data_IF_797918495224
#
_entry.id   IF_797918495224
#
_cell.length_a   1.000
_cell.length_b   1.000
_cell.length_c   1.000
_cell.angle_alpha   90.00
_cell.angle_beta   90.00
_cell.angle_gamma   90.00
#
_symmetry.space_group_name_H-M   'P 1'
#
loop_
_entity.id
_entity.type
_entity.pdbx_description
1 polymer ?
#
# COMPACT_ATOMS: atom_id res chain seq x y z
N UNK A 1 50.83 -15.50 -28.28
CA UNK A 1 50.44 -14.74 -27.18
C UNK A 1 50.21 -13.23 -27.32
N UNK A 2 49.05 -12.68 -27.11
CA UNK A 2 48.51 -11.34 -27.52
C UNK A 2 48.99 -10.28 -28.49
N UNK A 3 47.70 -10.53 -29.43
CA UNK A 3 47.59 -9.19 -30.40
C UNK A 3 46.51 -9.43 -31.83
N UNK A 4 45.95 -10.15 -31.24
CA UNK A 4 43.98 -10.63 -32.10
C UNK A 4 43.21 -9.95 -31.81
N UNK A 5 42.78 -9.48 -30.47
CA UNK A 5 41.21 -9.54 -30.06
C UNK A 5 40.93 -7.93 -29.74
N UNK A 6 41.60 -6.84 -30.01
CA UNK A 6 41.20 -5.89 -29.72
C UNK A 6 40.22 -4.79 -31.31
N UNK A 7 39.95 -5.72 -32.30
CA UNK A 7 39.68 -4.88 -33.49
C UNK A 7 38.25 -4.98 -33.90
N UNK A 8 37.42 -5.50 -32.74
CA UNK A 8 36.15 -5.70 -32.94
C UNK A 8 35.08 -4.75 -31.77
N UNK A 9 35.82 -3.88 -31.08
CA UNK A 9 35.26 -3.40 -30.36
C UNK A 9 34.54 -1.88 -30.48
N UNK A 10 34.67 -0.97 -31.56
CA UNK A 10 35.19 0.32 -32.27
C UNK A 10 34.21 0.44 -32.95
N UNK A 11 33.33 -0.56 -33.62
CA UNK A 11 32.57 -0.52 -35.43
C UNK A 11 30.81 -0.80 -34.63
N UNK A 12 31.14 -0.89 -32.79
CA UNK A 12 29.68 -1.01 -32.83
C UNK A 12 28.99 0.62 -32.04
N UNK A 13 29.29 1.60 -32.62
CA UNK A 13 29.07 3.22 -31.62
C UNK A 13 28.27 3.48 -32.79
N UNK A 14 27.77 3.12 -33.90
CA UNK A 14 27.18 3.86 -35.14
C UNK A 14 25.60 3.64 -35.46
N UNK A 15 25.24 2.81 -34.38
CA UNK A 15 23.69 2.46 -34.21
C UNK A 15 23.26 2.56 -33.15
N UNK A 16 22.59 3.90 -32.51
CA UNK A 16 21.43 4.29 -31.63
C UNK A 16 21.31 5.48 -32.13
N UNK A 17 19.40 5.62 -32.25
CA UNK A 17 18.95 6.48 -32.72
C UNK A 17 18.64 7.79 -31.48
N UNK A 18 18.53 8.75 -32.31
CA UNK A 18 18.18 9.93 -31.54
C UNK A 18 16.81 10.05 -30.94
N UNK A 19 16.47 9.63 -30.12
CA UNK A 19 15.19 10.23 -29.48
C UNK A 19 14.79 10.86 -28.09
N UNK A 20 14.66 12.02 -28.55
CA UNK A 20 14.14 12.65 -27.73
C UNK A 20 14.38 13.24 -26.38
N UNK A 21 14.94 14.41 -26.10
CA UNK A 21 15.12 14.90 -25.21
C UNK A 21 13.38 15.04 -24.59
N UNK A 22 12.85 14.62 -23.73
CA UNK A 22 11.90 14.90 -23.06
C UNK A 22 12.14 15.05 -21.41
N UNK A 23 12.45 16.46 -21.41
CA UNK A 23 12.87 16.59 -19.49
C UNK A 23 11.72 17.27 -19.11
N UNK A 24 10.49 16.00 -18.79
CA UNK A 24 9.28 16.18 -17.56
C UNK A 24 10.30 15.68 -16.49
N UNK A 25 10.35 16.98 -15.70
CA UNK A 25 10.72 17.11 -14.34
C UNK A 25 9.25 16.58 -13.69
N UNK A 26 9.66 15.34 -13.73
CA UNK A 26 7.93 15.00 -12.78
C UNK A 26 8.70 15.51 -11.25
N UNK A 27 8.03 17.23 -11.16
CA UNK A 27 7.82 17.08 -9.45
C UNK A 27 7.55 15.66 -8.50
N UNK A 28 8.24 14.92 -7.59
CA UNK A 28 7.92 14.52 -6.70
C UNK A 28 6.85 14.67 -5.63
N UNK A 29 6.53 15.83 -5.93
CA UNK A 29 5.51 16.59 -5.08
C UNK A 29 3.63 16.50 -5.05
N UNK A 30 3.84 16.18 -6.76
CA UNK A 30 2.00 16.09 -7.18
C UNK A 30 1.61 14.86 -7.16
N UNK A 31 2.32 13.82 -6.47
CA UNK A 31 1.86 12.42 -6.98
C UNK A 31 1.22 12.60 -5.57
N UNK A 32 1.09 12.61 -4.27
CA UNK A 32 0.79 13.27 -3.18
C UNK A 32 -0.91 13.55 -3.34
N UNK A 33 -1.49 13.92 -4.37
CA UNK A 33 -2.63 14.65 -4.04
C UNK A 33 -3.88 13.99 -4.17
N UNK A 34 -4.02 12.22 -5.01
CA UNK A 34 -5.47 12.25 -5.44
C UNK A 34 -5.72 11.05 -5.14
N UNK A 35 -5.43 10.43 -4.67
CA UNK A 35 -6.41 9.34 -3.91
C UNK A 35 -7.41 10.38 -2.97
N UNK A 36 -8.76 9.89 -3.66
CA UNK A 36 -10.39 9.95 -3.32
C UNK A 36 -10.08 8.74 -2.78
N UNK A 37 -10.95 8.74 -1.17
CA UNK A 37 -11.12 7.54 -1.01
C UNK A 37 -11.83 6.90 -1.77
N UNK A 38 -11.00 5.87 -2.35
CA UNK A 38 -11.62 4.82 -3.30
C UNK A 38 -12.67 3.86 -2.65
N UNK A 39 -13.87 3.96 -3.15
CA UNK A 39 -14.35 2.49 -2.57
C UNK A 39 -13.83 1.13 -2.32
N UNK A 40 -13.83 0.82 -1.02
CA UNK A 40 -13.57 -0.51 -0.35
C UNK A 40 -14.45 -1.11 -1.77
N UNK A 41 -13.30 -2.17 -3.00
CA UNK A 41 -14.17 -2.86 -3.88
C UNK A 41 -14.87 -3.59 -3.38
N UNK A 42 -16.30 -4.21 -3.16
CA UNK A 42 -17.50 -4.80 -2.95
C UNK A 42 -17.98 -4.90 -1.32
N UNK A 43 -17.26 -3.92 -0.85
CA UNK A 43 -17.60 -3.63 0.74
C UNK A 43 -19.47 -3.37 0.30
N UNK A 44 -19.42 -2.44 -0.18
CA UNK A 44 -20.81 -1.92 -0.91
C UNK A 44 -21.99 -3.04 -1.17
N UNK A 45 -21.34 -4.17 -1.93
CA UNK A 45 -22.67 -5.18 -2.41
C UNK A 45 -22.16 -6.04 -1.41
N UNK A 46 -21.41 -6.25 -0.54
CA UNK A 46 -21.71 -7.13 1.02
C UNK A 46 -22.50 -6.63 1.95
N UNK A 47 -22.06 -5.76 1.95
CA UNK A 47 -23.99 -4.95 2.83
C UNK A 47 -24.85 -4.60 2.52
N UNK A 48 -25.36 -4.90 0.86
CA UNK A 48 -26.28 -5.15 0.49
C UNK A 48 -26.58 -6.68 0.66
N UNK A 49 -25.73 -7.43 0.69
CA UNK A 49 -26.19 -9.13 0.95
C UNK A 49 -26.41 -9.38 2.49
N UNK A 50 -26.31 -8.18 3.00
CA UNK A 50 -27.17 -8.24 4.53
C UNK A 50 -28.37 -8.18 4.89
N UNK A 51 -29.07 -9.08 5.68
CA UNK A 51 -30.76 -8.99 6.29
C UNK A 51 -30.84 -7.33 6.51
N UNK A 52 -32.05 -6.74 6.27
CA UNK A 52 -32.03 -5.40 6.62
C UNK A 52 -31.99 -5.18 8.00
N UNK A 53 -31.84 -6.12 8.93
CA UNK A 53 -32.24 -5.62 10.71
C UNK A 53 -30.72 -5.54 11.00
N UNK A 54 -29.64 -6.39 9.86
CA UNK A 54 -28.60 -6.04 10.29
C UNK A 54 -27.43 -4.76 9.41
N UNK A 55 -28.06 -4.33 7.92
CA UNK A 55 -27.45 -3.22 7.50
C UNK A 55 -27.57 -2.75 7.94
N UNK A 56 -28.27 -2.12 9.31
CA UNK A 56 -28.03 -0.04 9.24
C UNK A 56 -26.86 -0.38 10.42
N UNK A 57 -26.96 -1.33 11.08
CA UNK A 57 -25.68 -1.68 12.25
C UNK A 57 -24.67 -1.97 11.65
N UNK A 58 -24.37 -2.36 10.41
CA UNK A 58 -23.41 -2.67 10.13
C UNK A 58 -22.70 -2.07 8.99
N UNK A 59 -23.70 -0.78 8.42
CA UNK A 59 -23.10 0.18 7.84
C UNK A 59 -22.42 1.48 8.98
N UNK A 60 -23.25 1.77 9.50
CA UNK A 60 -22.58 2.25 10.84
C UNK A 60 -21.21 1.97 11.07
N UNK A 61 -21.04 0.55 11.69
CA UNK A 61 -19.66 0.52 11.92
C UNK A 61 -18.33 0.85 10.98
N UNK A 62 -19.21 0.22 9.76
CA UNK A 62 -17.97 0.62 8.55
C UNK A 62 -18.21 2.27 8.20
N UNK A 63 -18.88 2.88 8.80
CA UNK A 63 -18.83 4.55 8.25
C UNK A 63 -17.94 5.12 9.74
N UNK A 64 -17.62 4.36 10.27
CA UNK A 64 -17.07 4.41 12.37
C UNK A 64 -15.47 4.02 11.36
N UNK A 65 -14.86 3.35 11.58
CA UNK A 65 -13.86 2.58 10.93
C UNK A 65 -13.33 2.74 9.83
N UNK A 66 -14.20 2.62 8.38
CA UNK A 66 -13.51 3.35 7.05
C UNK A 66 -12.56 4.17 7.23
N UNK A 67 -12.65 5.83 7.48
CA UNK A 67 -11.87 6.49 7.27
C UNK A 67 -10.29 6.25 8.29
N UNK A 68 -10.84 5.86 9.49
CA UNK A 68 -9.20 5.30 9.78
C UNK A 68 -8.55 4.35 9.20
N UNK A 69 -9.34 3.04 9.02
CA UNK A 69 -8.23 2.27 8.32
C UNK A 69 -7.92 2.57 7.09
N UNK A 70 -8.21 3.10 5.83
CA UNK A 70 -8.01 4.21 5.17
C UNK A 70 -6.70 5.17 5.51
N UNK A 71 -6.85 6.04 6.45
CA UNK A 71 -5.26 6.58 7.17
C UNK A 71 -4.38 5.99 7.26
N UNK A 72 -4.46 4.53 7.84
CA UNK A 72 -3.39 3.76 8.44
C UNK A 72 -2.87 3.22 7.25
N UNK A 73 -3.49 2.58 5.99
CA UNK A 73 -2.87 1.94 5.19
C UNK A 73 -1.80 2.87 3.79
N UNK A 74 -2.82 4.28 4.07
CA UNK A 74 -2.05 5.28 3.35
C UNK A 74 -0.93 5.56 4.18
N UNK A 75 -0.68 5.50 5.31
CA UNK A 75 0.83 6.73 6.13
C UNK A 75 1.74 4.80 6.10
N UNK A 76 0.93 3.72 5.78
CA UNK A 76 1.67 2.43 5.41
C UNK A 76 2.73 2.69 4.56
N UNK A 77 1.44 2.95 3.33
CA UNK A 77 2.45 2.95 2.00
C UNK A 77 3.37 4.31 1.41
N UNK A 78 2.75 5.03 2.06
CA UNK A 78 4.16 6.71 2.36
C UNK A 78 5.46 5.62 2.86
N UNK A 79 5.18 5.30 3.78
CA UNK A 79 6.46 4.32 4.57
C UNK A 79 7.09 3.19 3.54
N UNK A 80 6.21 2.39 3.16
CA UNK A 80 6.52 1.92 1.68
C UNK A 80 7.65 2.14 1.02
N UNK A 81 6.88 3.90 0.55
CA UNK A 81 7.76 3.77 -0.70
C UNK A 81 9.54 4.72 -0.14
N UNK A 82 9.10 5.27 1.29
CA UNK A 82 10.20 5.58 2.06
C UNK A 82 11.86 4.55 1.94
N UNK A 83 10.75 3.35 2.12
CA UNK A 83 11.91 1.94 2.61
C UNK A 83 12.46 1.77 0.61
N UNK A 84 11.53 2.15 0.03
CA UNK A 84 11.38 1.19 -1.72
C UNK A 84 12.75 2.95 -2.07
N UNK A 85 12.28 3.73 -1.22
CA UNK A 85 13.35 4.84 -2.23
C UNK A 85 14.53 5.72 -1.08
N UNK A 86 15.26 4.42 -0.09
CA UNK A 86 15.84 4.44 0.54
C UNK A 86 17.34 3.83 -0.15
N UNK A 87 18.42 4.47 -0.27
CA UNK A 87 20.29 4.64 -0.69
C UNK A 87 20.75 3.86 0.47
N UNK A 88 21.44 3.04 0.30
CA UNK A 88 22.59 2.59 0.77
C UNK A 88 23.85 3.45 0.74
N UNK A 89 24.23 4.27 0.63
CA UNK A 89 25.45 4.94 0.24
C UNK A 89 25.75 6.00 2.11
N UNK A 90 26.43 6.41 2.19
CA UNK A 90 27.36 6.68 3.16
C UNK A 90 26.96 8.06 3.51
N UNK A 91 26.22 8.77 3.04
CA UNK A 91 25.16 10.10 3.37
C UNK A 91 23.91 9.63 4.16
N UNK A 92 23.20 8.22 4.14
CA UNK A 92 22.52 7.77 4.70
C UNK A 92 22.83 7.37 6.45
N UNK A 93 22.10 7.60 6.85
CA UNK A 93 22.31 7.25 8.51
C UNK A 93 22.00 6.10 9.04
N UNK A 94 23.21 5.15 9.72
CA UNK A 94 23.04 3.44 9.68
C UNK A 94 21.76 3.29 10.24
N UNK A 95 21.18 4.24 11.43
CA UNK A 95 19.64 3.58 12.06
C UNK A 95 18.76 4.03 11.42
N UNK A 96 18.63 4.45 10.02
CA UNK A 96 17.23 5.01 9.21
C UNK A 96 16.82 4.19 8.80
N UNK A 97 17.25 2.72 8.08
CA UNK A 97 16.29 1.29 7.86
C UNK A 97 16.09 0.87 9.13
N UNK A 98 16.60 0.62 10.62
CA UNK A 98 16.20 0.03 11.65
C UNK A 98 15.18 0.96 11.88
N UNK A 99 15.12 2.18 12.17
CA UNK A 99 14.08 3.40 12.31
C UNK A 99 12.31 2.80 11.60
N UNK A 100 12.89 2.63 9.80
CA UNK A 100 11.84 2.49 9.23
C UNK A 100 11.01 1.41 9.24
N UNK A 101 12.23 0.57 9.69
CA UNK A 101 11.13 -1.12 10.37
C UNK A 101 10.50 -0.74 11.11
N UNK A 102 11.17 -0.17 12.46
CA UNK A 102 10.24 -0.12 13.72
C UNK A 102 8.81 0.43 13.22
N UNK A 103 8.61 1.83 12.34
CA UNK A 103 7.66 2.50 12.39
C UNK A 103 6.40 1.69 11.15
N UNK A 104 7.03 0.87 10.32
CA UNK A 104 6.24 0.34 9.62
C UNK A 104 5.54 -1.21 10.44
N UNK A 105 6.79 -1.68 11.54
CA UNK A 105 5.80 -2.70 12.18
C UNK A 105 4.89 -2.21 13.12
N UNK A 106 5.01 -0.51 14.13
CA UNK A 106 4.18 -0.11 14.90
C UNK A 106 2.68 -0.15 13.95
N UNK A 107 2.61 1.17 12.48
CA UNK A 107 1.46 1.05 11.74
C UNK A 107 0.92 -0.58 11.01
N UNK A 108 1.72 -1.13 10.95
CA UNK A 108 1.33 -3.09 11.12
C UNK A 108 0.26 -3.12 12.27
N UNK A 109 0.97 -3.00 13.38
CA UNK A 109 0.00 -3.38 14.70
C UNK A 109 -1.02 -2.65 14.89
N UNK A 110 -0.72 -1.29 14.67
CA UNK A 110 -2.18 -0.28 14.71
C UNK A 110 -3.08 -0.98 13.86
N UNK A 111 -2.98 -1.60 12.72
CA UNK A 111 -3.97 -1.41 11.10
C UNK A 111 -4.54 -2.98 12.26
N UNK A 112 -4.01 -3.59 12.62
CA UNK A 112 -4.34 -4.81 12.76
C UNK A 112 -5.15 -4.58 13.99
N UNK A 113 -4.97 -4.06 14.89
CA UNK A 113 -5.75 -3.95 16.02
C UNK A 113 -7.14 -3.42 15.87
N UNK A 114 -6.85 -2.22 14.56
CA UNK A 114 -8.27 -1.33 14.35
C UNK A 114 -9.03 -2.62 13.30
N UNK A 115 -8.79 -3.08 12.93
CA UNK A 115 -9.59 -4.27 11.90
C UNK A 115 -10.10 -4.91 13.12
N UNK A 116 -9.39 -5.70 14.58
CA UNK A 116 -9.72 -6.82 15.01
C UNK A 116 -11.24 -5.90 16.41
N UNK A 117 -10.77 -4.44 16.64
CA UNK A 117 -12.03 -3.86 17.00
C UNK A 117 -13.37 -3.57 16.15
N UNK A 118 -13.29 -3.26 15.07
CA UNK A 118 -14.33 -3.25 13.62
C UNK A 118 -14.92 -4.56 13.72
N UNK A 119 -14.16 -5.63 13.22
CA UNK A 119 -14.89 -7.40 13.51
C UNK A 119 -15.67 -7.43 14.92
N UNK A 120 -15.15 -6.63 16.02
CA UNK A 120 -16.05 -6.98 17.27
C UNK A 120 -17.24 -6.31 17.24
N UNK A 121 -16.98 -5.44 16.94
CA UNK A 121 -18.38 -4.23 16.96
C UNK A 121 -19.60 -4.56 15.66
N UNK A 122 -18.66 -5.10 14.89
CA UNK A 122 -19.64 -5.91 13.72
C UNK A 122 -20.45 -7.00 14.63
N UNK A 123 -19.73 -7.47 14.82
CA UNK A 123 -20.26 -8.91 15.48
C UNK A 123 -21.30 -7.84 16.82
N UNK A 124 -21.07 -7.34 17.95
CA UNK A 124 -21.34 -6.35 18.79
C UNK A 124 -22.78 -5.88 18.20
N UNK A 125 -22.62 -5.44 17.34
CA UNK A 125 -24.11 -4.01 16.76
C UNK A 125 -24.87 -5.08 16.22
N UNK A 126 -24.22 -5.56 14.61
CA UNK A 126 -24.87 -6.37 13.63
C UNK A 126 -25.27 -7.76 13.74
N UNK A 127 -24.31 -8.53 14.49
CA UNK A 127 -24.44 -9.90 14.84
C UNK A 127 -23.77 -10.35 13.44
N UNK A 128 -23.12 -9.84 12.13
CA UNK A 128 -22.35 -10.25 12.07
C UNK A 128 -20.92 -9.96 11.79
N UNK A 129 -19.53 -10.69 11.38
CA UNK A 129 -18.58 -10.72 11.29
C UNK A 129 -17.66 -9.80 9.57
N UNK A 130 -16.91 -9.13 9.92
CA UNK A 130 -15.82 -8.77 9.00
C UNK A 130 -15.09 -9.98 8.73
N UNK A 131 -14.64 -11.06 9.62
CA UNK A 131 -13.42 -12.10 9.55
C UNK A 131 -12.38 -11.49 9.80
N UNK A 132 -11.14 -12.52 10.39
CA UNK A 132 -10.00 -12.06 10.98
C UNK A 132 -8.87 -11.26 9.92
N UNK A 133 -8.58 -10.87 10.45
CA UNK A 133 -7.32 -9.98 9.43
C UNK A 133 -5.94 -11.49 8.40
N UNK A 134 -5.82 -11.52 6.86
CA UNK A 134 -5.64 -12.78 5.87
C UNK A 134 -4.06 -13.14 6.15
N UNK A 135 -3.71 -11.23 7.04
CA UNK A 135 -2.04 -11.57 6.71
C UNK A 135 -1.65 -10.96 8.47
N UNK A 136 -0.29 -10.75 8.40
CA UNK A 136 0.90 -10.28 9.16
C UNK A 136 1.55 -9.14 8.27
N UNK A 137 0.76 -8.73 7.29
CA UNK A 137 1.52 -8.34 6.35
C UNK A 137 0.95 -6.50 6.87
N UNK A 138 1.68 -5.47 5.97
CA UNK A 138 1.38 -4.52 5.82
C UNK A 138 -0.24 -3.93 4.88
N UNK A 139 -0.58 -4.70 3.81
CA UNK A 139 -1.45 -4.95 2.60
C UNK A 139 -2.79 -5.94 3.46
N UNK A 140 -2.53 -5.67 4.88
CA UNK A 140 -3.81 -6.36 5.64
C UNK A 140 -4.89 -6.27 5.42
N UNK A 141 -5.86 -7.35 4.74
CA UNK A 141 -6.91 -7.34 4.58
C UNK A 141 -7.78 -8.45 5.49
N UNK A 142 -8.96 -7.85 5.34
CA UNK A 142 -10.08 -9.01 6.34
C UNK A 142 -11.05 -9.99 5.34
N UNK A 143 -11.24 -10.94 5.98
CA UNK A 143 -11.68 -12.23 4.98
C UNK A 143 -13.21 -12.01 4.40
N UNK A 144 -14.04 -10.36 5.09
CA UNK A 144 -14.79 -10.45 4.83
C UNK A 144 -15.89 -9.32 3.65
N UNK A 145 -14.20 -8.68 3.19
CA UNK A 145 -14.06 -7.60 2.19
C UNK A 145 -13.23 -8.12 1.13
N UNK A 146 -13.79 -7.83 0.06
CA UNK A 146 -12.72 -8.80 -1.05
C UNK A 146 -11.48 -7.51 -1.23
N UNK A 147 -10.62 -8.27 -1.97
CA UNK A 147 -9.01 -8.00 -1.81
C UNK A 147 -8.96 -6.20 -3.01
N UNK A 148 -7.91 -5.40 -1.72
CA UNK A 148 -7.88 -4.33 -3.04
C UNK A 148 -7.10 -4.58 -4.02
N UNK A 149 -7.41 -3.72 -4.89
CA UNK A 149 -6.56 -4.24 -6.28
C UNK A 149 -5.47 -3.61 -6.59
N UNK A 150 -4.14 -4.09 -7.17
CA UNK A 150 -2.76 -3.54 -6.81
C UNK A 150 -1.99 -4.10 -5.62
N UNK A 151 -1.99 -5.01 -5.02
CA UNK A 151 -0.98 -5.57 -4.80
C UNK A 151 0.18 -6.14 -5.83
#
# INVERSE_FOLDING_TARGET
MLKACFALCVLATLYLPDAAVNRQASDPVAAVSQWEASPVPGLGSWLEGLSPAQRIPAQQVVEDYLPRVQALRQRILLKKNELAQLRYDLETPPDTLPKLGRELQFLRDELRTLLLHADADMRRQAGVSLGTPLSRGCGMEVSGLPPMPGQ
#
